data_IF_233361264524
#
_entry.id   IF_233361264524
#
_cell.length_a   1.000
_cell.length_b   1.000
_cell.length_c   1.000
_cell.angle_alpha   90.00
_cell.angle_beta   90.00
_cell.angle_gamma   90.00
#
_symmetry.space_group_name_H-M   'P 1'
#
loop_
_entity.id
_entity.type
_entity.pdbx_description
1 polymer ?
#
# COMPACT_ATOMS: atom_id res chain seq x y z
N UNK A 1 -26.70 18.65 -12.99
CA UNK A 1 -25.31 18.70 -12.23
C UNK A 1 -24.76 17.51 -13.08
N UNK A 2 -23.56 18.39 -13.03
CA UNK A 2 -22.59 17.68 -13.47
C UNK A 2 -21.91 16.94 -13.07
N UNK A 3 -21.38 15.22 -13.55
CA UNK A 3 -21.31 13.71 -13.01
C UNK A 3 -19.66 14.41 -13.17
N UNK A 4 -18.86 14.21 -12.35
CA UNK A 4 -17.47 14.53 -12.79
C UNK A 4 -17.15 13.24 -12.91
N UNK A 5 -17.28 12.37 -12.28
CA UNK A 5 -16.76 10.61 -12.55
C UNK A 5 -16.92 10.46 -14.31
N UNK A 6 -18.19 10.85 -15.04
CA UNK A 6 -18.73 10.35 -16.50
C UNK A 6 -17.52 11.26 -16.82
N UNK A 7 -17.78 12.78 -16.59
CA UNK A 7 -16.99 13.48 -17.56
C UNK A 7 -15.01 13.40 -18.05
N UNK A 8 -14.69 12.62 -17.24
CA UNK A 8 -13.66 12.02 -17.54
C UNK A 8 -13.66 10.83 -18.78
N UNK A 9 -12.89 10.64 -19.72
CA UNK A 9 -13.27 9.93 -20.72
C UNK A 9 -11.88 8.63 -20.56
N UNK A 10 -13.03 7.59 -21.18
CA UNK A 10 -12.26 6.08 -21.24
C UNK A 10 -11.29 6.26 -22.27
N UNK A 11 -9.85 5.87 -22.32
CA UNK A 11 -8.85 5.35 -23.01
C UNK A 11 -8.02 6.59 -22.98
N UNK A 12 -6.43 6.73 -23.40
CA UNK A 12 -5.34 7.31 -23.01
C UNK A 12 -5.03 8.13 -23.91
N UNK A 13 -5.75 7.88 -25.26
CA UNK A 13 -5.91 9.40 -26.40
C UNK A 13 -6.91 9.93 -26.19
N UNK A 14 -7.78 9.87 -25.21
CA UNK A 14 -8.87 10.97 -25.13
C UNK A 14 -8.15 11.68 -24.15
N UNK A 15 -7.19 11.38 -23.13
CA UNK A 15 -7.14 12.01 -21.74
C UNK A 15 -7.48 13.43 -21.63
N UNK A 16 -8.07 13.92 -21.11
CA UNK A 16 -8.38 15.30 -20.63
C UNK A 16 -7.76 16.09 -19.82
N UNK A 17 -6.56 17.12 -20.63
CA UNK A 17 -5.77 17.91 -19.57
C UNK A 17 -6.99 18.89 -18.21
N UNK A 18 -5.98 18.92 -17.12
CA UNK A 18 -6.45 19.82 -15.94
C UNK A 18 -7.02 20.71 -16.06
N UNK A 19 -5.86 21.80 -17.29
CA UNK A 19 -6.72 23.27 -17.72
C UNK A 19 -8.39 22.49 -18.20
N UNK A 20 -8.51 21.98 -18.86
CA UNK A 20 -9.99 21.81 -19.41
C UNK A 20 -10.97 20.86 -18.82
N UNK A 21 -10.36 20.36 -17.32
CA UNK A 21 -11.05 20.12 -16.40
C UNK A 21 -11.76 21.45 -15.48
N UNK A 22 -10.86 22.12 -15.26
CA UNK A 22 -10.85 23.60 -15.06
C UNK A 22 -12.26 24.32 -14.75
N UNK A 23 -12.03 24.23 -16.18
CA UNK A 23 -13.27 25.12 -17.57
C UNK A 23 -14.44 24.33 -17.23
N UNK A 24 -14.42 23.20 -17.40
CA UNK A 24 -15.19 22.36 -17.52
C UNK A 24 -16.25 22.31 -16.15
N UNK A 25 -15.31 21.96 -15.21
CA UNK A 25 -15.59 21.97 -13.52
C UNK A 25 -16.20 23.22 -12.75
N UNK A 26 -16.09 24.66 -13.85
CA UNK A 26 -15.80 25.61 -12.72
C UNK A 26 -14.84 25.70 -11.58
N UNK A 27 -13.68 24.96 -11.52
CA UNK A 27 -12.80 25.12 -10.36
C UNK A 27 -11.83 25.69 -10.97
N UNK A 28 -11.25 26.09 -9.53
CA UNK A 28 -9.78 26.48 -9.98
C UNK A 28 -8.66 24.95 -10.15
N UNK A 29 -7.44 25.02 -10.25
CA UNK A 29 -6.34 23.87 -10.44
C UNK A 29 -6.43 23.13 -8.90
N UNK A 30 -6.51 23.39 -8.33
CA UNK A 30 -6.26 22.84 -6.54
C UNK A 30 -7.71 22.31 -6.16
N UNK A 31 -8.50 22.60 -6.36
CA UNK A 31 -10.34 22.19 -6.69
C UNK A 31 -9.70 20.68 -7.34
N UNK A 32 -9.61 20.86 -8.99
CA UNK A 32 -9.78 19.63 -9.50
C UNK A 32 -8.82 18.45 -8.64
N UNK A 33 -7.41 19.18 -8.68
CA UNK A 33 -6.44 17.90 -8.23
C UNK A 33 -7.45 17.54 -6.69
N UNK A 34 -8.16 18.24 -6.24
CA UNK A 34 -8.81 17.17 -4.68
C UNK A 34 -9.67 16.51 -5.36
N UNK A 35 -10.97 16.83 -6.39
CA UNK A 35 -12.19 16.12 -6.83
C UNK A 35 -11.22 14.90 -7.14
N UNK A 36 -10.48 15.15 -8.32
CA UNK A 36 -9.71 14.00 -8.92
C UNK A 36 -9.38 12.84 -7.92
N UNK A 37 -8.47 13.52 -6.75
CA UNK A 37 -8.15 12.49 -5.98
C UNK A 37 -9.60 11.59 -5.00
N UNK A 38 -10.51 12.47 -4.72
CA UNK A 38 -11.67 11.92 -3.81
C UNK A 38 -12.21 10.93 -5.00
N UNK A 39 -12.54 11.04 -6.57
CA UNK A 39 -13.09 10.52 -7.51
C UNK A 39 -12.15 8.78 -7.49
N UNK A 40 -10.97 9.02 -7.40
CA UNK A 40 -10.06 7.85 -7.47
C UNK A 40 -9.95 6.75 -6.25
N UNK A 41 -10.78 7.56 -5.49
CA UNK A 41 -11.17 6.74 -3.87
C UNK A 41 -12.25 6.04 -3.84
N UNK A 42 -13.08 6.52 -4.78
CA UNK A 42 -14.72 5.74 -5.26
C UNK A 42 -14.97 4.64 -5.67
N UNK A 43 -15.55 4.19 -5.34
CA UNK A 43 -16.25 2.63 -5.94
C UNK A 43 -17.62 3.10 -6.83
N UNK A 44 -17.32 3.09 -8.13
CA UNK A 44 -18.41 3.47 -8.96
C UNK A 44 -19.11 2.45 -9.60
N UNK A 45 -19.03 1.33 -9.11
CA UNK A 45 -19.59 -0.23 -9.69
C UNK A 45 -19.09 -0.81 -10.88
N UNK A 46 -17.88 -0.11 -11.48
CA UNK A 46 -17.25 -0.52 -12.36
C UNK A 46 -15.88 -0.79 -12.17
N UNK A 47 -15.21 -1.55 -13.65
CA UNK A 47 -14.06 -1.69 -13.18
C UNK A 47 -13.16 -0.68 -13.48
N UNK A 48 -13.47 -0.20 -14.19
CA UNK A 48 -11.99 1.38 -14.89
C UNK A 48 -11.74 1.82 -13.43
N UNK A 49 -10.38 2.34 -13.32
CA UNK A 49 -9.70 3.53 -12.75
C UNK A 49 -9.27 4.95 -13.51
N UNK A 50 -9.41 5.84 -12.80
CA UNK A 50 -8.77 7.07 -13.14
C UNK A 50 -6.95 7.45 -13.18
N UNK A 51 -6.98 6.74 -14.14
CA UNK A 51 -5.13 7.21 -14.69
C UNK A 51 -4.88 8.37 -14.95
N UNK A 52 -3.68 8.94 -14.75
CA UNK A 52 -2.83 10.58 -15.23
C UNK A 52 -1.96 9.83 -15.88
N UNK A 53 -1.73 10.62 -16.94
CA UNK A 53 -0.69 10.48 -18.26
C UNK A 53 0.92 10.61 -17.36
N UNK A 54 1.96 10.19 -17.49
CA UNK A 54 3.34 10.29 -17.08
C UNK A 54 3.80 11.93 -17.62
N UNK A 55 3.64 12.07 -18.50
CA UNK A 55 4.29 13.08 -19.38
C UNK A 55 3.33 14.78 -19.98
N UNK A 56 1.93 14.22 -19.90
CA UNK A 56 1.31 15.44 -20.34
C UNK A 56 -0.17 15.11 -18.96
N UNK A 57 -0.10 16.35 -18.26
CA UNK A 57 -1.20 16.20 -17.02
C UNK A 57 -2.56 16.13 -17.32
N UNK A 58 -2.94 14.96 -18.12
CA UNK A 58 -4.11 14.07 -18.80
C UNK A 58 -4.70 13.31 -18.59
N UNK A 59 -6.12 13.13 -17.64
CA UNK A 59 -6.46 12.13 -16.52
C UNK A 59 -7.44 11.45 -17.71
N UNK A 60 -7.50 10.00 -17.54
CA UNK A 60 -8.39 9.58 -18.42
C UNK A 60 -8.63 8.07 -17.61
N UNK A 61 -9.99 7.24 -18.13
CA UNK A 61 -10.33 5.96 -17.19
C UNK A 61 -9.63 5.04 -18.18
N UNK A 62 -9.62 3.68 -17.42
CA UNK A 62 -8.74 2.73 -17.82
C UNK A 62 -9.21 1.31 -16.88
N UNK A 63 -9.48 0.42 -17.85
CA UNK A 63 -9.81 -0.97 -17.43
C UNK A 63 -8.81 -2.14 -17.50
N UNK A 64 -8.02 -1.60 -18.45
CA UNK A 64 -6.30 -2.64 -18.94
C UNK A 64 -5.47 -2.59 -17.67
N UNK A 65 -6.07 -4.10 -17.21
CA UNK A 65 -4.91 -3.88 -16.18
C UNK A 65 -3.65 -4.07 -15.92
N UNK A 66 -2.67 -3.70 -17.37
CA UNK A 66 -1.52 -3.66 -17.21
C UNK A 66 -1.64 -2.21 -17.28
N UNK A 67 -2.07 -1.32 -17.61
CA UNK A 67 -1.84 0.12 -17.84
C UNK A 67 -2.58 0.27 -15.52
N UNK A 68 -3.26 -0.52 -15.31
CA UNK A 68 -3.63 -0.12 -13.62
C UNK A 68 -2.55 -0.78 -12.69
N UNK A 69 -2.25 -1.75 -13.43
CA UNK A 69 -0.79 -1.94 -12.63
C UNK A 69 0.66 -0.86 -12.83
N UNK A 70 0.66 -0.95 -14.11
CA UNK A 70 1.75 0.05 -13.71
C UNK A 70 1.28 1.93 -13.02
N UNK A 71 0.35 1.95 -13.03
CA UNK A 71 -0.01 3.49 -12.26
C UNK A 71 0.06 2.61 -10.65
N UNK A 72 -0.57 1.68 -10.82
CA UNK A 72 -0.26 1.23 -8.87
C UNK A 72 1.16 1.35 -8.63
N UNK A 73 2.07 0.72 -9.31
CA UNK A 73 3.51 1.12 -9.04
C UNK A 73 3.75 2.00 -9.29
N UNK A 74 3.51 2.92 -10.24
CA UNK A 74 3.91 4.43 -10.04
C UNK A 74 3.51 5.38 -8.58
N UNK A 75 2.29 5.37 -8.74
CA UNK A 75 1.35 6.03 -7.29
C UNK A 75 1.99 5.29 -6.03
N UNK A 76 2.52 3.74 -5.85
CA UNK A 76 3.29 2.98 -4.60
C UNK A 76 5.08 3.95 -4.84
N UNK A 77 5.51 3.95 -5.67
CA UNK A 77 6.70 4.17 -5.45
C UNK A 77 7.00 5.80 -4.85
N UNK A 78 5.95 6.58 -5.92
CA UNK A 78 5.86 8.18 -5.59
C UNK A 78 5.76 7.97 -3.72
N UNK A 79 3.99 7.41 -3.26
CA UNK A 79 3.71 7.55 -1.88
C UNK A 79 5.20 6.91 -1.43
N UNK A 80 6.20 5.79 -1.51
CA UNK A 80 6.90 5.32 -0.58
C UNK A 80 7.93 6.67 -0.44
N UNK A 81 8.69 7.07 -1.52
CA UNK A 81 9.17 8.63 -1.69
C UNK A 81 9.02 9.76 -0.91
N UNK A 82 7.68 10.02 -0.96
CA UNK A 82 6.56 10.97 -0.37
C UNK A 82 7.23 10.60 1.19
N UNK A 83 7.14 9.54 1.92
CA UNK A 83 6.59 8.86 3.29
C UNK A 83 8.43 8.99 3.60
N UNK A 84 9.61 8.66 2.81
CA UNK A 84 10.92 8.64 3.89
C UNK A 84 10.87 9.60 4.75
N UNK A 85 10.86 11.17 4.68
CA UNK A 85 11.24 12.08 5.53
C UNK A 85 10.31 11.47 6.88
N UNK A 86 9.24 11.15 6.70
CA UNK A 86 8.66 10.97 8.19
C UNK A 86 9.30 9.91 9.04
N UNK A 87 10.69 8.78 8.31
CA UNK A 87 11.19 7.93 9.50
C UNK A 87 12.11 8.93 10.31
N UNK A 88 12.70 9.81 10.13
CA UNK A 88 13.03 11.20 10.88
C UNK A 88 12.41 11.77 12.13
N UNK A 89 11.37 12.51 11.63
CA UNK A 89 9.82 12.99 12.42
C UNK A 89 9.62 11.68 13.31
N UNK A 90 9.14 10.92 12.97
CA UNK A 90 8.66 9.78 14.00
C UNK A 90 9.93 9.15 14.90
N UNK A 91 11.12 9.30 14.71
CA UNK A 91 12.09 8.76 15.69
C UNK A 91 12.29 9.73 16.41
N UNK A 92 12.12 11.43 16.00
CA UNK A 92 11.76 12.06 17.46
C UNK A 92 11.11 12.48 17.79
N UNK A 93 9.80 12.20 17.58
CA UNK A 93 8.61 12.32 18.29
C UNK A 93 8.37 11.29 18.89
N UNK A 94 9.54 9.91 19.35
CA UNK A 94 8.63 8.88 19.97
C UNK A 94 7.95 8.36 19.24
N UNK A 95 6.69 8.38 18.35
CA UNK A 95 5.92 7.76 17.47
C UNK A 95 6.63 6.65 16.76
N UNK A 96 6.54 5.22 17.81
CA UNK A 96 6.71 4.11 16.76
C UNK A 96 5.43 3.96 16.10
N UNK A 97 4.06 4.47 15.97
CA UNK A 97 3.14 4.12 15.29
C UNK A 97 2.99 4.52 14.03
N UNK A 98 3.51 3.61 12.99
CA UNK A 98 3.30 3.70 11.53
C UNK A 98 4.83 3.62 10.64
N UNK A 99 5.44 2.22 11.14
CA UNK A 99 6.10 1.95 10.01
C UNK A 99 4.66 0.53 9.95
N UNK A 100 3.57 0.69 10.11
CA UNK A 100 2.42 -0.18 9.36
C UNK A 100 2.70 0.38 7.73
N UNK A 101 3.73 -0.66 7.04
CA UNK A 101 3.67 -1.36 5.96
C UNK A 101 2.43 -1.92 5.70
N UNK A 102 1.32 -1.27 5.46
CA UNK A 102 0.19 -2.31 5.14
C UNK A 102 -0.30 -3.34 4.99
N UNK A 103 0.62 -4.34 5.15
CA UNK A 103 0.76 -6.25 5.51
C UNK A 103 1.41 -6.65 6.24
N UNK A 104 2.57 -6.24 7.23
CA UNK A 104 3.03 -7.21 8.26
C UNK A 104 3.59 -6.32 9.67
N UNK A 105 3.06 -6.30 10.58
CA UNK A 105 3.41 -6.09 12.23
C UNK A 105 3.91 -6.89 12.64
N UNK A 106 4.72 -7.97 12.02
CA UNK A 106 5.60 -8.84 12.78
C UNK A 106 6.91 -7.84 13.20
N UNK A 107 7.60 -7.40 12.50
CA UNK A 107 9.08 -6.92 13.09
C UNK A 107 8.73 -6.10 14.46
N UNK A 108 7.61 -5.50 14.69
CA UNK A 108 7.36 -4.77 15.87
C UNK A 108 6.59 -5.78 16.72
N UNK A 109 5.85 -6.91 16.25
CA UNK A 109 5.59 -7.62 17.60
C UNK A 109 6.86 -8.28 18.17
N UNK A 110 7.64 -8.13 17.19
CA UNK A 110 9.05 -8.48 17.68
C UNK A 110 9.67 -7.72 18.83
N UNK A 111 9.19 -6.43 18.34
CA UNK A 111 10.67 -5.62 19.15
C UNK A 111 9.71 -5.77 20.54
N UNK A 112 8.32 -5.47 20.29
CA UNK A 112 7.19 -5.21 21.54
C UNK A 112 7.70 -6.63 22.53
N UNK A 113 7.75 -7.75 21.54
CA UNK A 113 8.27 -9.40 22.86
C UNK A 113 9.93 -8.92 23.24
N UNK A 114 10.94 -7.83 22.84
CA UNK A 114 11.91 -7.86 23.29
C UNK A 114 12.56 -8.41 22.69
N UNK A 115 12.56 -9.18 21.57
CA UNK A 115 13.35 -10.35 21.15
C UNK A 115 14.42 -10.05 20.24
N UNK A 116 15.40 -10.29 19.73
CA UNK A 116 16.17 -10.06 18.93
C UNK A 116 15.79 -10.82 17.44
N UNK A 117 16.68 -10.39 16.13
CA UNK A 117 16.23 -11.63 15.07
C UNK A 117 16.81 -13.14 15.25
N UNK A 118 17.86 -12.74 15.86
CA UNK A 118 18.79 -14.40 16.10
C UNK A 118 17.69 -15.34 17.08
N UNK A 119 17.22 -14.69 17.85
CA UNK A 119 15.97 -15.83 18.63
C UNK A 119 15.06 -16.24 17.93
N UNK A 120 14.59 -15.43 16.99
CA UNK A 120 12.98 -16.18 16.07
C UNK A 120 13.88 -16.62 15.30
N UNK A 121 15.01 -16.55 14.42
CA UNK A 121 15.62 -17.42 13.66
C UNK A 121 15.83 -18.82 14.29
N UNK A 122 16.39 -18.92 15.48
CA UNK A 122 16.54 -20.01 16.32
C UNK A 122 15.73 -20.96 16.52
N UNK A 123 14.14 -19.90 16.37
CA UNK A 123 13.20 -20.92 16.97
C UNK A 123 12.69 -21.70 15.72
N UNK A 124 12.18 -20.68 14.47
CA UNK A 124 11.93 -20.71 13.10
C UNK A 124 12.65 -21.95 12.51
N UNK A 125 14.22 -22.31 12.96
CA UNK A 125 15.26 -22.91 12.29
C UNK A 125 14.96 -24.75 12.80
N UNK A 126 13.90 -24.95 13.56
CA UNK A 126 13.29 -25.86 14.32
C UNK A 126 12.09 -26.47 13.39
N UNK A 127 11.60 -25.94 12.92
CA UNK A 127 10.59 -26.08 11.57
C UNK A 127 11.71 -26.28 10.52
N UNK A 128 12.47 -25.34 9.96
CA UNK A 128 13.29 -25.28 8.27
C UNK A 128 14.52 -25.07 8.73
N UNK A 129 15.27 -26.03 8.72
CA UNK A 129 16.73 -25.58 9.06
C UNK A 129 17.58 -24.72 7.98
N UNK A 130 16.46 -24.30 6.71
CA UNK A 130 17.22 -22.90 5.53
C UNK A 130 16.78 -22.08 6.18
N UNK A 131 15.87 -21.88 7.24
CA UNK A 131 15.22 -20.67 7.73
C UNK A 131 16.96 -19.59 8.05
N UNK A 132 16.88 -18.37 6.96
CA UNK A 132 17.40 -17.69 7.69
C UNK A 132 17.44 -16.04 7.80
N UNK A 133 18.23 -14.85 8.64
CA UNK A 133 18.03 -13.58 8.10
C UNK A 133 17.74 -12.96 7.58
N UNK A 134 18.15 -13.75 6.14
CA UNK A 134 17.12 -12.68 4.56
C UNK A 134 15.86 -12.98 4.69
N UNK A 135 15.55 -14.71 4.80
CA UNK A 135 14.10 -15.38 4.58
C UNK A 135 13.26 -14.20 6.23
N UNK A 136 13.67 -13.41 7.06
CA UNK A 136 13.12 -13.18 7.84
C UNK A 136 12.70 -11.88 7.63
N UNK A 137 13.96 -11.01 7.16
CA UNK A 137 13.77 -9.81 6.95
C UNK A 137 12.62 -10.14 6.41
N UNK A 138 12.57 -10.16 4.91
CA UNK A 138 11.18 -10.33 3.66
C UNK A 138 10.12 -10.58 4.36
N UNK A 139 10.32 -11.50 5.74
CA UNK A 139 8.80 -12.02 5.89
C UNK A 139 7.92 -10.55 6.99
N UNK A 140 9.25 -10.20 7.35
CA UNK A 140 8.91 -8.57 8.82
C UNK A 140 8.48 -7.61 7.84
N UNK A 141 9.02 -7.31 6.42
CA UNK A 141 8.98 -6.59 5.62
C UNK A 141 7.80 -6.45 4.80
N UNK A 142 6.91 -7.89 4.33
CA UNK A 142 5.95 -7.85 4.43
C UNK A 142 6.37 -8.35 2.65
N UNK A 143 7.21 -8.66 2.33
CA UNK A 143 7.65 -9.31 0.87
C UNK A 143 7.50 -10.38 0.36
N UNK A 144 7.36 -11.26 1.23
CA UNK A 144 6.68 -12.55 1.30
C UNK A 144 5.83 -13.48 2.84
N UNK A 145 5.15 -14.18 2.79
CA UNK A 145 4.20 -14.46 3.99
C UNK A 145 4.78 -15.78 4.67
N UNK A 146 4.90 -15.43 5.42
CA UNK A 146 5.29 -17.22 6.21
C UNK A 146 4.14 -17.86 6.04
N UNK A 147 4.59 -18.81 6.44
CA UNK A 147 4.10 -20.64 5.71
C UNK A 147 3.30 -20.75 7.48
N UNK A 148 1.30 -21.66 7.00
CA UNK A 148 0.93 -21.51 8.35
C UNK A 148 1.75 -21.95 9.55
N UNK A 149 3.04 -22.99 9.50
CA UNK A 149 3.31 -23.21 10.54
C UNK A 149 4.47 -22.30 11.01
N UNK A 150 5.06 -21.97 10.41
CA UNK A 150 5.60 -20.24 10.73
C UNK A 150 4.82 -19.46 11.54
N UNK A 151 3.94 -19.44 11.15
CA UNK A 151 2.82 -18.27 11.50
C UNK A 151 2.54 -18.81 13.03
N UNK A 152 2.34 -20.11 13.15
CA UNK A 152 1.58 -21.04 14.65
C UNK A 152 3.46 -20.27 15.50
N UNK A 153 4.04 -20.48 14.77
CA UNK A 153 5.14 -20.74 16.13
C UNK A 153 5.41 -18.50 16.34
N UNK A 154 5.43 -18.04 15.58
CA UNK A 154 5.03 -16.35 15.36
C UNK A 154 4.33 -15.87 16.44
N UNK A 155 3.07 -16.62 16.07
CA UNK A 155 2.38 -15.96 17.21
C UNK A 155 2.52 -16.39 18.99
N UNK A 156 2.81 -17.59 18.92
CA UNK A 156 3.08 -17.83 20.19
C UNK A 156 4.50 -17.59 20.74
N UNK A 157 5.41 -17.22 20.12
CA UNK A 157 6.65 -16.60 20.16
C UNK A 157 6.37 -15.16 20.56
N UNK A 158 5.43 -14.32 20.00
CA UNK A 158 5.06 -12.75 19.55
C UNK A 158 3.99 -12.25 21.11
N UNK A 159 3.50 -13.40 21.65
CA UNK A 159 2.42 -13.57 22.63
C UNK A 159 1.37 -13.00 21.69
N UNK A 160 0.92 -12.20 20.80
CA UNK A 160 -0.33 -12.26 20.03
C UNK A 160 -1.14 -13.03 19.00
N UNK A 161 -1.93 -12.73 18.51
CA UNK A 161 -3.19 -13.76 18.01
C UNK A 161 -2.43 -13.12 15.72
N UNK A 162 -2.81 -13.43 15.34
CA UNK A 162 -2.42 -13.74 13.81
C UNK A 162 -3.10 -12.33 13.20
N UNK A 163 -3.55 -11.95 13.71
CA UNK A 163 -4.73 -10.55 13.21
C UNK A 163 -3.42 -9.50 13.24
N UNK A 164 -3.38 -9.69 14.74
CA UNK A 164 -2.44 -8.46 15.28
C UNK A 164 -1.05 -8.54 14.16
N UNK A 165 -0.23 -9.33 13.51
CA UNK A 165 0.70 -9.93 13.14
C UNK A 165 1.07 -10.05 11.88
N UNK A 166 -0.60 -10.09 10.88
CA UNK A 166 -0.42 -9.89 9.40
C UNK A 166 -1.27 -9.35 9.35
N UNK A 167 -1.24 -8.04 8.73
CA UNK A 167 -3.00 -7.46 8.22
C UNK A 167 -3.53 -7.48 7.46
N UNK A 168 -3.67 -9.10 7.18
CA UNK A 168 -4.43 -9.80 5.91
C UNK A 168 -4.91 -11.29 6.40
N UNK A 169 -5.31 -11.75 6.92
CA UNK A 169 -6.66 -13.10 6.38
C UNK A 169 -7.79 -13.18 7.15
N UNK A 170 -8.82 -12.26 6.34
CA UNK A 170 -9.95 -12.73 6.15
C UNK A 170 -10.31 -13.80 5.19
N UNK A 171 -10.49 -15.25 5.67
CA UNK A 171 -10.97 -16.25 5.77
C UNK A 171 -11.69 -17.05 6.73
N UNK A 172 -12.90 -16.40 7.00
CA UNK A 172 -13.82 -18.05 7.85
C UNK A 172 -14.18 -17.94 6.49
N UNK A 173 -14.80 -19.10 6.30
CA UNK A 173 -15.95 -20.06 5.64
C UNK A 173 -15.92 -19.11 4.13
#
# INVERSE_FOLDING_TARGET
MINYYESIPIGKENAVLRSQLCVLWNMDERQVRFTIAKLRSEDNGDDFVIISTANKAGYYRSDDRSVISNFKQEVSRRARHTFIPLKKVNRILHTHQNQASMTNSLKMARLDANLKGSDVIKELKKLDRRFDKSLLSKIENGLCLPTPDQVRVLTKLYNKPINDLIGIYINHD
#
